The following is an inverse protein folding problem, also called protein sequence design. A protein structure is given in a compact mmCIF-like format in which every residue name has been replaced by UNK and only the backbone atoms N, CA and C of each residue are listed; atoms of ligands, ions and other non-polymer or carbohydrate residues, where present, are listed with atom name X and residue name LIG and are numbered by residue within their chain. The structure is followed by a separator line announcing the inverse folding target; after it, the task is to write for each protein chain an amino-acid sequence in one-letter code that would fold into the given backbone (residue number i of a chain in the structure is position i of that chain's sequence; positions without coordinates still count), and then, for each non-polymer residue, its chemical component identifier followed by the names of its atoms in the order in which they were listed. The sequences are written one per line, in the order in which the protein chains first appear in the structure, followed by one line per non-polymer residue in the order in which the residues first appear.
data_IF_701433098947
#
_entry.id   IF_701433098947
#
_cell.length_a   1.000
_cell.length_b   1.000
_cell.length_c   1.000
_cell.angle_alpha   90.00
_cell.angle_beta   90.00
_cell.angle_gamma   90.00
#
_symmetry.space_group_name_H-M   'P 1'
#
loop_
_entity.id
_entity.type
_entity.pdbx_description
1 polymer ?
#
# COMPACT_ATOMS: atom_id res chain seq x y z
N UNK A 1 74.65 -24.67 41.50
CA UNK A 1 73.28 -23.99 40.78
C UNK A 1 72.48 -25.20 40.54
N UNK A 2 71.35 -24.94 40.90
CA UNK A 2 70.22 -26.22 40.35
C UNK A 2 69.68 -25.95 39.37
N UNK A 3 69.41 -26.43 38.11
CA UNK A 3 69.33 -26.47 36.44
C UNK A 3 67.83 -25.53 36.71
N UNK A 4 67.66 -24.94 35.62
CA UNK A 4 66.12 -23.91 35.54
C UNK A 4 65.02 -25.09 35.44
N UNK A 5 64.19 -25.53 36.45
CA UNK A 5 63.28 -26.52 36.09
C UNK A 5 61.79 -25.49 34.88
N UNK A 6 62.23 -26.97 33.92
CA UNK A 6 61.20 -26.70 32.87
C UNK A 6 60.07 -27.33 33.37
N UNK A 7 59.23 -26.63 33.24
CA UNK A 7 57.49 -27.01 33.23
C UNK A 7 57.39 -27.11 31.55
N UNK A 8 57.03 -28.64 31.76
CA UNK A 8 56.49 -29.18 30.60
C UNK A 8 55.42 -29.11 30.44
N UNK A 9 54.96 -27.94 29.60
CA UNK A 9 54.03 -27.63 29.12
C UNK A 9 53.26 -28.60 28.04
N UNK A 10 52.25 -28.87 28.48
CA UNK A 10 51.62 -30.19 27.94
C UNK A 10 50.59 -29.12 26.84
N UNK A 11 51.47 -29.38 25.46
CA UNK A 11 50.39 -28.90 24.39
C UNK A 11 49.29 -29.13 24.09
N UNK A 12 48.56 -30.32 24.91
CA UNK A 12 47.45 -31.11 23.98
C UNK A 12 46.28 -29.87 25.00
N UNK A 13 47.03 -29.36 26.15
CA UNK A 13 45.71 -28.25 27.17
C UNK A 13 46.02 -27.27 26.89
N UNK A 14 47.03 -26.71 25.76
CA UNK A 14 47.06 -25.23 25.12
C UNK A 14 45.92 -25.07 24.22
N UNK A 15 46.12 -26.40 23.21
CA UNK A 15 44.89 -26.00 21.85
C UNK A 15 43.80 -26.53 22.07
N UNK A 16 43.16 -27.11 23.50
CA UNK A 16 42.01 -27.30 24.15
C UNK A 16 40.91 -25.78 24.27
N UNK A 17 42.15 -25.12 24.98
CA UNK A 17 42.16 -23.69 25.36
C UNK A 17 42.01 -22.29 24.22
N UNK A 18 42.85 -22.61 23.48
CA UNK A 18 42.74 -21.37 22.54
C UNK A 18 41.25 -21.91 21.53
N UNK A 19 41.15 -23.35 21.51
CA UNK A 19 39.69 -23.73 20.70
C UNK A 19 38.96 -22.88 21.48
N UNK A 20 38.60 -23.47 22.87
CA UNK A 20 37.26 -22.84 23.47
C UNK A 20 37.00 -21.54 23.71
N UNK A 21 38.29 -20.81 23.80
CA UNK A 21 38.01 -19.10 23.25
C UNK A 21 38.09 -19.06 21.97
N UNK A 22 38.15 -19.53 21.15
CA UNK A 22 38.01 -19.02 19.86
C UNK A 22 36.24 -19.36 19.33
N UNK A 23 36.17 -20.44 20.38
CA UNK A 23 34.87 -20.92 20.14
C UNK A 23 33.36 -19.95 20.62
N UNK A 24 33.96 -19.32 21.78
CA UNK A 24 33.41 -17.89 22.49
C UNK A 24 33.29 -17.01 21.77
N UNK A 25 34.62 -16.46 20.98
CA UNK A 25 34.75 -15.39 20.44
C UNK A 25 33.87 -15.71 19.42
N UNK A 26 33.60 -16.54 18.70
CA UNK A 26 32.61 -16.82 17.49
C UNK A 26 30.99 -16.43 17.70
N UNK A 27 31.01 -17.27 18.65
CA UNK A 27 29.85 -17.26 19.34
C UNK A 27 28.91 -16.05 19.79
N UNK A 28 29.72 -15.18 20.71
CA UNK A 28 29.64 -13.61 20.97
C UNK A 28 29.57 -12.86 19.76
N UNK A 29 30.60 -13.06 18.88
CA UNK A 29 30.31 -12.13 17.50
C UNK A 29 28.98 -12.60 16.42
N UNK A 30 28.35 -13.82 16.75
CA UNK A 30 27.49 -13.73 16.37
C UNK A 30 26.25 -13.06 16.53
N UNK A 31 26.48 -13.22 17.72
CA UNK A 31 25.16 -12.80 18.69
C UNK A 31 25.01 -10.96 18.16
N UNK A 32 26.19 -11.12 18.40
CA UNK A 32 26.56 -8.98 17.93
C UNK A 32 26.01 -8.48 16.76
N UNK A 33 26.60 -9.70 15.93
CA UNK A 33 26.05 -9.28 14.42
C UNK A 33 24.57 -9.20 14.20
N UNK A 34 24.18 -10.06 14.74
CA UNK A 34 22.56 -10.14 14.03
C UNK A 34 21.76 -9.13 14.98
N UNK A 35 22.41 -8.93 16.47
CA UNK A 35 21.70 -7.52 17.21
C UNK A 35 22.45 -6.16 16.45
N UNK A 36 23.41 -5.74 15.81
CA UNK A 36 23.67 -4.81 14.45
C UNK A 36 22.33 -4.76 13.52
N UNK A 37 22.54 -6.15 12.99
CA UNK A 37 21.49 -5.75 11.89
C UNK A 37 20.16 -5.61 12.02
N UNK A 38 19.60 -5.68 12.93
CA UNK A 38 18.16 -5.97 13.34
C UNK A 38 17.98 -4.47 14.29
N UNK A 39 19.40 -4.06 14.81
CA UNK A 39 19.13 -2.23 15.21
C UNK A 39 19.51 -1.25 14.14
N UNK A 40 20.02 -2.10 13.03
CA UNK A 40 19.80 -0.83 11.91
C UNK A 40 18.86 -0.67 11.14
N UNK A 41 18.01 -2.29 11.41
CA UNK A 41 16.63 -2.18 10.29
C UNK A 41 15.44 -1.24 11.10
N UNK A 42 15.34 -1.37 12.14
CA UNK A 42 14.19 -0.55 13.09
C UNK A 42 15.10 1.10 13.45
N UNK A 43 16.21 1.63 13.06
CA UNK A 43 16.44 2.93 12.73
C UNK A 43 15.99 3.20 11.61
N UNK A 44 16.15 2.34 10.50
CA UNK A 44 15.38 2.99 9.37
C UNK A 44 14.60 2.96 9.21
N UNK A 45 13.27 2.75 9.85
CA UNK A 45 11.71 2.18 9.87
C UNK A 45 11.50 3.40 10.84
N UNK A 46 12.15 3.53 11.62
CA UNK A 46 12.10 4.68 12.61
C UNK A 46 12.15 6.76 11.61
N UNK A 47 13.28 6.34 10.69
CA UNK A 47 13.23 7.64 9.87
C UNK A 47 12.23 7.59 8.80
N UNK A 48 11.71 6.25 8.46
CA UNK A 48 10.37 6.31 7.51
C UNK A 48 8.99 6.52 8.20
N UNK A 49 8.85 5.99 9.28
CA UNK A 49 8.18 6.76 10.09
C UNK A 49 8.04 8.18 10.19
N UNK A 50 9.26 8.90 10.43
CA UNK A 50 9.54 10.19 10.48
C UNK A 50 9.04 10.87 9.04
N UNK A 51 9.73 10.71 8.07
CA UNK A 51 9.44 10.95 6.90
C UNK A 51 7.93 10.52 6.71
N UNK A 52 6.86 9.82 7.02
CA UNK A 52 5.54 9.37 6.19
C UNK A 52 4.84 10.11 7.31
N UNK A 53 4.95 10.79 8.69
CA UNK A 53 4.89 12.18 9.70
C UNK A 53 4.98 13.44 9.06
N UNK A 54 6.00 13.79 8.22
CA UNK A 54 6.26 14.74 7.76
C UNK A 54 5.51 14.86 6.20
N UNK A 55 5.06 14.05 5.38
CA UNK A 55 4.46 13.65 4.28
C UNK A 55 2.92 14.29 4.84
N UNK A 56 2.41 13.51 5.53
CA UNK A 56 0.95 13.63 6.26
C UNK A 56 0.72 14.98 6.76
N UNK A 57 2.08 16.04 6.94
CA UNK A 57 2.17 17.33 7.21
C UNK A 57 1.82 18.47 6.05
N UNK A 58 2.33 17.97 5.26
CA UNK A 58 2.57 18.32 3.80
C UNK A 58 1.26 18.46 3.35
N UNK A 59 0.57 16.83 3.09
CA UNK A 59 -0.78 16.60 2.79
C UNK A 59 -1.73 17.57 3.70
N UNK A 60 -1.58 17.59 4.91
CA UNK A 60 -2.67 18.51 5.56
C UNK A 60 -2.73 20.15 5.14
N UNK A 61 -1.12 20.54 5.15
CA UNK A 61 -1.13 22.37 4.73
C UNK A 61 -1.55 22.12 2.58
N UNK A 62 -1.05 21.42 2.10
CA UNK A 62 -1.27 21.77 0.81
C UNK A 62 -3.01 21.59 0.56
N UNK A 63 -3.90 20.64 1.43
CA UNK A 63 -5.34 20.69 1.22
C UNK A 63 -5.56 21.76 1.87
N UNK A 64 -5.34 22.66 2.76
CA UNK A 64 -5.56 23.73 3.96
C UNK A 64 -5.86 25.08 2.46
N UNK A 65 -4.50 25.30 1.74
CA UNK A 65 -4.25 25.42 0.99
C UNK A 65 -5.19 25.45 -0.84
N UNK A 66 -5.36 24.27 -0.83
CA UNK A 66 -5.87 23.82 -2.22
C UNK A 66 -7.31 23.65 -2.42
N UNK A 67 -7.72 22.93 -0.80
CA UNK A 67 -9.12 22.46 -0.42
C UNK A 67 -9.23 21.02 -1.76
N UNK A 68 -8.06 20.54 -1.85
CA UNK A 68 -7.78 19.22 -2.48
C UNK A 68 -6.52 18.39 -2.57
N UNK A 69 -7.16 16.98 -2.48
CA UNK A 69 -5.12 16.09 -2.37
C UNK A 69 -4.49 16.20 -3.42
N UNK A 70 -2.94 15.65 -3.47
CA UNK A 70 -2.50 15.74 -4.82
C UNK A 70 -3.07 14.44 -5.82
N UNK A 71 -2.46 15.25 -6.93
CA UNK A 71 -2.93 14.00 -7.75
C UNK A 71 -2.32 12.59 -8.17
N UNK A 72 -2.50 11.36 -8.17
CA UNK A 72 -1.97 10.29 -7.60
C UNK A 72 -1.65 9.43 -9.19
N UNK A 73 -2.15 10.39 -10.55
CA UNK A 73 -1.66 10.02 -12.27
C UNK A 73 -1.31 11.26 -12.57
N UNK A 74 -0.27 11.15 -13.54
CA UNK A 74 0.75 9.72 -14.10
C UNK A 74 1.72 10.23 -12.68
N UNK A 75 2.09 9.21 -11.82
CA UNK A 75 3.06 9.07 -10.88
C UNK A 75 4.34 9.80 -10.79
N UNK A 76 3.85 11.15 -10.55
CA UNK A 76 5.43 12.04 -10.60
C UNK A 76 4.31 13.32 -9.75
N UNK A 77 3.16 13.40 -9.31
CA UNK A 77 2.74 14.84 -8.56
C UNK A 77 3.06 14.47 -7.02
N UNK A 78 2.67 13.90 -6.79
CA UNK A 78 2.74 14.02 -5.46
C UNK A 78 4.49 14.69 -4.48
N UNK A 79 5.30 13.93 -4.50
CA UNK A 79 6.63 14.58 -4.16
C UNK A 79 6.43 15.98 -4.74
N UNK A 80 6.35 16.35 -6.19
CA UNK A 80 6.83 17.81 -6.78
C UNK A 80 5.75 18.93 -6.32
N UNK A 81 4.44 18.05 -6.02
CA UNK A 81 3.26 19.23 -5.47
C UNK A 81 3.33 19.66 -3.52
N UNK A 82 4.41 18.91 -3.31
CA UNK A 82 4.62 18.50 -1.64
C UNK A 82 5.99 19.16 -1.16
N UNK A 83 6.87 18.80 -1.94
CA UNK A 83 8.09 19.85 -1.62
C UNK A 83 8.10 21.43 -1.24
N UNK A 84 7.24 22.00 -1.44
CA UNK A 84 7.10 23.09 -0.99
C UNK A 84 6.28 23.33 0.10
N UNK A 85 5.77 21.77 0.69
CA UNK A 85 5.01 22.15 1.95
C UNK A 85 5.87 21.27 3.02
N UNK A 86 7.04 20.37 2.75
CA UNK A 86 8.00 19.41 3.74
C UNK A 86 9.52 20.70 3.92
N UNK A 87 9.97 20.21 4.63
CA UNK A 87 11.44 20.75 5.09
C UNK A 87 12.42 20.33 3.65
N UNK A 88 11.83 19.68 3.06
CA UNK A 88 13.16 18.65 1.95
C UNK A 88 12.58 17.94 1.01
N UNK A 89 13.28 17.47 -0.14
CA UNK A 89 12.75 16.85 -1.22
C UNK A 89 13.75 15.22 -0.71
N UNK A 90 14.15 15.23 0.30
CA UNK A 90 14.42 14.02 0.94
C UNK A 90 13.51 13.11 2.04
N UNK A 91 12.70 13.72 2.21
CA UNK A 91 11.30 13.05 2.83
C UNK A 91 11.10 12.04 2.24
N UNK A 92 11.03 12.22 0.60
CA UNK A 92 10.26 10.92 -0.05
C UNK A 92 10.96 9.99 -0.55
N UNK A 93 12.20 9.81 0.02
CA UNK A 93 12.97 8.58 0.05
C UNK A 93 12.91 7.74 1.18
N UNK A 94 12.85 6.81 1.02
CA UNK A 94 12.40 5.44 2.35
C UNK A 94 14.28 5.34 2.20
N UNK A 95 14.60 5.15 3.64
CA UNK A 95 15.84 4.45 3.81
C UNK A 95 16.35 3.05 3.69
N UNK A 96 15.39 2.43 3.38
CA UNK A 96 15.89 0.76 3.12
C UNK A 96 15.61 0.66 1.95
N UNK A 97 15.11 1.98 0.71
CA UNK A 97 14.56 2.06 -0.77
C UNK A 97 16.30 1.79 -1.56
N UNK A 98 16.23 0.70 -2.30
CA UNK A 98 17.59 0.80 -3.04
C UNK A 98 16.98 0.98 -4.55
N UNK A 99 16.12 1.14 -5.09
CA UNK A 99 15.66 1.36 -6.25
C UNK A 99 16.50 3.16 -6.27
N UNK A 100 16.77 3.15 -7.67
CA UNK A 100 17.23 4.44 -8.27
C UNK A 100 16.71 5.61 -8.19
N UNK A 101 15.74 6.00 -7.77
CA UNK A 101 14.82 6.68 -7.54
C UNK A 101 14.88 7.91 -6.84
N UNK A 102 14.04 9.27 -6.61
CA UNK A 102 14.19 10.44 -5.66
C UNK A 102 12.89 10.34 -4.57
N UNK A 103 12.29 9.33 -5.04
CA UNK A 103 10.75 8.75 -4.54
C UNK A 103 10.93 7.21 -4.17
N UNK A 104 10.46 7.19 -3.30
CA UNK A 104 10.04 5.94 -2.60
C UNK A 104 8.38 5.55 -2.24
N UNK A 105 7.58 6.38 -2.42
CA UNK A 105 6.03 6.84 -1.61
C UNK A 105 5.25 7.07 -2.72
N UNK A 106 5.59 7.64 -3.73
CA UNK A 106 5.04 8.04 -4.48
C UNK A 106 3.43 6.88 -5.02
N UNK A 107 4.34 5.76 -5.53
CA UNK A 107 4.14 4.42 -5.68
C UNK A 107 2.87 4.26 -4.91
N UNK A 108 2.85 4.30 -3.77
CA UNK A 108 2.08 3.68 -2.75
C UNK A 108 0.96 4.59 -2.17
N UNK A 109 1.01 6.01 -3.19
CA UNK A 109 -0.19 7.11 -2.57
C UNK A 109 -1.37 6.60 -2.70
N UNK A 110 -2.19 6.96 -2.21
CA UNK A 110 -4.05 7.00 -2.25
C UNK A 110 -4.40 8.16 -2.46
N UNK A 111 -5.13 8.84 -3.66
CA UNK A 111 -5.36 9.94 -3.54
C UNK A 111 -6.79 9.91 -2.86
N UNK A 112 -7.16 10.75 -1.57
CA UNK A 112 -8.51 10.96 -0.82
C UNK A 112 -9.14 11.69 -1.67
N UNK A 113 -10.40 11.84 -1.74
CA UNK A 113 -11.39 12.87 -2.15
C UNK A 113 -11.52 14.13 -1.26
N UNK A 114 -11.74 15.15 -1.89
CA UNK A 114 -10.88 16.25 -1.51
C UNK A 114 -12.40 17.04 -0.45
N UNK A 115 -13.57 16.27 -0.56
CA UNK A 115 -15.32 16.42 0.14
C UNK A 115 -15.28 15.25 0.98
N UNK A 116 -15.68 15.29 2.08
CA UNK A 116 -16.38 13.92 2.96
C UNK A 116 -15.25 14.09 4.19
N UNK A 117 -15.78 13.95 4.94
CA UNK A 117 -14.39 13.81 6.47
C UNK A 117 -14.08 11.96 6.19
N UNK A 118 -12.89 11.71 5.72
CA UNK A 118 -12.01 10.29 5.28
C UNK A 118 -12.19 9.61 6.62
N UNK A 119 -12.10 8.48 6.55
CA UNK A 119 -12.45 7.59 7.26
C UNK A 119 -10.80 7.92 8.13
N UNK A 120 -11.06 7.30 9.69
CA UNK A 120 -9.36 7.92 10.44
C UNK A 120 -8.69 6.59 9.61
N UNK A 121 -9.31 5.51 9.97
CA UNK A 121 -8.28 4.47 9.19
C UNK A 121 -8.44 4.15 7.64
N UNK A 122 -8.81 4.92 6.56
CA UNK A 122 -8.96 4.66 5.35
C UNK A 122 -7.21 5.40 4.65
N UNK A 123 -6.80 4.57 4.25
CA UNK A 123 -5.06 4.00 4.50
C UNK A 123 -4.60 5.41 2.89
N UNK A 124 -3.80 6.35 3.54
CA UNK A 124 -3.46 7.36 2.52
C UNK A 124 -1.86 6.66 1.45
N UNK A 125 -1.42 6.18 2.30
CA UNK A 125 0.10 6.02 1.87
C UNK A 125 1.15 4.94 2.56
N UNK A 126 2.23 4.71 1.87
CA UNK A 126 2.53 3.51 3.02
C UNK A 126 4.16 3.04 2.05
N UNK A 127 4.61 2.40 2.85
CA UNK A 127 6.15 1.68 2.61
C UNK A 127 6.39 0.23 2.76
N UNK A 128 6.36 -0.64 2.08
CA UNK A 128 6.48 -2.33 1.74
C UNK A 128 7.88 -2.43 2.10
N UNK A 129 9.46 -1.56 2.45
CA UNK A 129 10.11 -2.28 2.51
C UNK A 129 11.06 -2.60 3.44
N UNK A 130 10.27 -2.57 4.72
CA UNK A 130 10.55 -2.93 5.79
C UNK A 130 10.80 -4.30 6.41
N UNK A 131 11.66 -4.39 7.36
CA UNK A 131 11.94 -6.18 7.99
C UNK A 131 11.94 -7.50 6.49
N UNK A 132 12.52 -7.09 5.86
CA UNK A 132 12.90 -8.07 4.40
C UNK A 132 11.50 -8.14 3.77
N UNK A 133 10.67 -7.13 3.67
CA UNK A 133 9.55 -7.53 2.82
C UNK A 133 8.43 -7.82 4.01
N UNK A 134 8.49 -8.08 5.11
CA UNK A 134 7.77 -9.13 6.02
C UNK A 134 6.80 -7.81 7.30
N UNK A 135 7.47 -6.32 6.69
CA UNK A 135 6.45 -5.27 7.66
C UNK A 135 5.98 -4.23 6.73
N UNK A 136 5.31 -3.15 7.16
CA UNK A 136 5.00 -2.13 6.22
C UNK A 136 5.04 -1.20 7.06
N UNK A 137 4.89 0.36 6.61
CA UNK A 137 4.69 1.14 7.62
C UNK A 137 3.69 2.19 6.98
N UNK A 138 2.65 2.43 7.42
CA UNK A 138 1.31 2.75 6.42
C UNK A 138 0.79 3.93 7.69
N UNK A 139 0.57 4.68 6.56
CA UNK A 139 0.16 6.09 6.89
C UNK A 139 -1.42 6.16 7.02
N UNK A 140 -2.27 6.47 7.73
CA UNK A 140 -4.33 6.67 7.60
C UNK A 140 -4.31 8.02 7.78
N UNK A 141 -5.75 8.18 7.02
CA UNK A 141 -6.38 9.78 6.92
C UNK A 141 -6.58 10.60 8.44
N UNK A 142 -6.68 9.40 9.32
CA UNK A 142 -6.76 10.56 10.86
C UNK A 142 -5.00 10.49 11.29
N UNK A 143 -3.95 10.74 10.25
CA UNK A 143 -2.61 10.97 10.24
C UNK A 143 -1.60 10.12 11.22
N UNK A 144 -2.31 9.16 11.73
CA UNK A 144 -1.91 7.43 12.20
C UNK A 144 -0.68 7.09 11.39
N UNK A 145 0.50 6.96 11.82
CA UNK A 145 1.29 5.92 11.05
C UNK A 145 1.35 4.61 11.63
N UNK A 146 1.27 3.27 11.21
CA UNK A 146 1.35 2.33 12.15
C UNK A 146 2.15 1.64 11.12
N UNK A 147 2.94 0.56 11.91
CA UNK A 147 4.12 -0.82 11.21
C UNK A 147 2.69 -1.73 11.25
N UNK A 148 2.74 -2.64 10.10
CA UNK A 148 1.49 -3.74 9.94
C UNK A 148 2.52 -5.05 9.39
N UNK A 149 2.01 -6.09 8.91
CA UNK A 149 2.50 -7.04 8.92
C UNK A 149 2.13 -7.12 7.40
N UNK A 150 3.36 -7.36 6.34
CA UNK A 150 2.42 -7.65 4.92
C UNK A 150 1.53 -8.88 5.10
N UNK A 151 0.77 -8.67 4.02
CA UNK A 151 -0.19 -10.10 3.67
C UNK A 151 0.60 -10.35 2.37
N UNK A 152 0.71 -11.58 1.99
CA UNK A 152 1.33 -11.58 0.09
C UNK A 152 0.10 -11.89 -0.82
N UNK A 153 0.14 -11.54 -1.61
CA UNK A 153 -0.27 -11.25 -3.03
C UNK A 153 -0.25 -12.15 -4.04
N UNK A 154 -0.62 -13.51 -4.27
CA UNK A 154 -0.48 -14.16 -5.40
C UNK A 154 -1.23 -13.79 -6.84
N UNK A 155 -0.88 -14.08 -7.73
CA UNK A 155 -1.32 -14.19 -9.47
C UNK A 155 -1.23 -15.33 -10.01
N UNK A 156 -2.31 -15.72 -11.26
CA UNK A 156 -2.12 -16.35 -11.50
C UNK A 156 -0.40 -17.50 -12.21
N UNK A 157 0.45 -16.74 -12.69
CA UNK A 157 1.46 -16.24 -12.81
C UNK A 157 2.94 -16.24 -11.40
N UNK A 158 2.08 -16.19 -10.28
CA UNK A 158 3.60 -16.10 -9.34
C UNK A 158 3.32 -15.00 -8.34
N UNK A 159 3.65 -15.11 -7.49
CA UNK A 159 3.79 -13.71 -6.13
C UNK A 159 3.61 -12.55 -6.73
N UNK A 160 3.07 -11.74 -6.39
CA UNK A 160 3.37 -10.00 -6.45
C UNK A 160 3.62 -9.12 -5.55
N UNK A 161 4.61 -8.52 -6.26
CA UNK A 161 5.34 -7.42 -5.16
C UNK A 161 4.47 -6.38 -5.03
N UNK A 162 4.35 -5.86 -4.24
CA UNK A 162 3.54 -4.87 -4.02
C UNK A 162 3.82 -3.65 -4.59
N UNK A 163 3.60 -2.41 -5.49
CA UNK A 163 3.49 -1.60 -6.48
C UNK A 163 3.47 -2.53 -7.48
N UNK A 164 3.74 -3.50 -7.97
CA UNK A 164 3.83 -4.02 -9.08
C UNK A 164 2.43 -4.38 -10.28
N UNK A 165 2.58 -4.05 -11.60
CA UNK A 165 1.23 -4.31 -12.03
C UNK A 165 1.00 -5.71 -12.52
N UNK A 166 0.00 -6.19 -12.71
CA UNK A 166 -0.15 -7.50 -13.04
C UNK A 166 -1.55 -6.87 -14.72
N UNK A 167 -1.82 -7.97 -15.29
CA UNK A 167 -2.72 -8.27 -16.21
C UNK A 167 -3.49 -9.66 -16.40
N UNK A 168 -4.44 -9.42 -16.32
CA UNK A 168 -5.67 -10.66 -16.74
C UNK A 168 -5.51 -11.68 -15.32
N UNK A 169 -6.30 -12.57 -15.48
CA UNK A 169 -6.10 -14.25 -14.60
C UNK A 169 -6.88 -13.17 -13.26
N UNK A 170 -6.18 -14.21 -12.31
CA UNK A 170 -6.93 -13.86 -10.84
C UNK A 170 -5.65 -13.71 -9.77
N UNK A 171 -6.11 -12.57 -9.52
CA UNK A 171 -5.50 -12.11 -7.68
C UNK A 171 -6.31 -12.84 -6.73
N UNK A 172 -5.23 -13.09 -5.85
CA UNK A 172 -5.60 -14.58 -5.06
C UNK A 172 -4.70 -13.34 -3.60
N UNK A 173 -5.30 -13.03 -2.86
CA UNK A 173 -5.42 -12.61 -1.22
C UNK A 173 -5.05 -14.07 -0.61
N UNK A 174 -4.43 -13.22 0.50
CA UNK A 174 -3.64 -14.05 2.17
C UNK A 174 -4.94 -14.44 2.63
N UNK A 175 -6.22 -13.76 2.37
CA UNK A 175 -7.37 -14.62 3.05
C UNK A 175 -8.11 -15.20 2.59
N UNK A 176 -8.25 -15.67 1.36
CA UNK A 176 -8.49 -15.96 0.18
C UNK A 176 -9.36 -15.45 -0.48
N UNK A 177 -10.03 -14.22 -0.56
CA UNK A 177 -10.18 -13.22 -1.50
C UNK A 177 -9.54 -13.22 -2.51
N UNK A 178 -10.76 -13.37 -3.72
CA UNK A 178 -10.19 -12.78 -5.17
C UNK A 178 -10.50 -11.85 -6.06
N UNK A 179 -10.07 -11.50 -6.95
CA UNK A 179 -10.20 -10.73 -8.06
C UNK A 179 -9.77 -11.24 -9.43
N UNK A 180 -10.71 -11.24 -10.16
CA UNK A 180 -10.66 -11.90 -11.62
C UNK A 180 -10.39 -10.68 -12.05
N UNK A 181 -9.38 -10.76 -13.27
CA UNK A 181 -9.60 -9.43 -14.06
C UNK A 181 -9.65 -9.61 -15.56
N UNK A 182 -10.96 -9.41 -15.78
CA UNK A 182 -11.49 -9.44 -17.04
C UNK A 182 -11.16 -8.54 -18.59
N UNK A 183 -10.77 -8.82 -19.93
CA UNK A 183 -11.04 -7.99 -20.42
C UNK A 183 -8.86 -7.21 -20.64
N UNK A 184 -8.76 -6.17 -21.05
CA UNK A 184 -7.31 -5.78 -20.91
C UNK A 184 -7.17 -5.16 -19.99
N UNK A 185 -8.15 -5.37 -18.71
CA UNK A 185 -7.51 -4.37 -17.20
C UNK A 185 -5.45 -4.90 -16.84
N UNK A 186 -5.49 -3.74 -16.51
CA UNK A 186 -4.23 -4.04 -15.37
C UNK A 186 -4.31 -3.44 -13.85
N UNK A 187 -3.80 -4.35 -13.15
CA UNK A 187 -3.95 -3.54 -11.82
C UNK A 187 -2.79 -3.28 -11.02
N UNK A 188 -2.53 -2.44 -10.25
CA UNK A 188 -1.12 -2.57 -9.23
C UNK A 188 -1.69 -2.68 -7.96
N UNK A 189 -1.37 -3.47 -7.37
CA UNK A 189 -1.61 -4.05 -5.73
C UNK A 189 -0.22 -2.83 -4.89
N UNK A 190 -1.19 -1.73 -4.74
CA UNK A 190 -1.18 -0.63 -3.58
C UNK A 190 0.01 -1.47 -2.20
N UNK A 191 -0.94 -2.17 -1.33
CA UNK A 191 -1.00 -2.73 -0.07
C UNK A 191 -1.98 -3.70 0.00
N UNK A 192 -0.86 -4.72 0.90
CA UNK A 192 -1.81 -5.71 1.60
C UNK A 192 -1.47 -6.04 3.25
N UNK A 193 -1.55 -6.08 3.76
CA UNK A 193 -1.52 -6.14 5.48
C UNK A 193 -2.75 -6.59 6.11
N UNK A 194 -2.23 -6.97 7.53
CA UNK A 194 -3.32 -7.55 8.17
C UNK A 194 -3.26 -6.47 9.03
N UNK A 195 -4.28 -5.81 9.48
CA UNK A 195 -4.21 -5.29 10.82
C UNK A 195 -4.64 -5.50 11.73
N UNK A 196 -4.47 -4.35 13.40
CA UNK A 196 -4.33 -5.04 14.35
C UNK A 196 -5.63 -6.43 14.83
N UNK A 197 -6.47 -5.84 14.58
CA UNK A 197 -7.46 -6.94 14.93
C UNK A 197 -7.55 -8.64 14.18
N UNK A 198 -6.17 -8.73 13.23
CA UNK A 198 -5.93 -9.79 12.22
C UNK A 198 -6.65 -10.10 11.18
N UNK A 199 -7.22 -9.12 10.57
CA UNK A 199 -8.04 -8.90 9.53
C UNK A 199 -7.39 -8.41 8.06
N UNK A 200 -7.69 -8.77 6.98
CA UNK A 200 -6.77 -8.66 5.92
C UNK A 200 -7.02 -6.81 5.21
N UNK A 201 -6.82 -6.00 5.20
CA UNK A 201 -6.67 -4.99 4.67
C UNK A 201 -6.05 -4.69 3.19
N UNK A 202 -6.07 -4.56 1.94
CA UNK A 202 -5.95 -4.47 0.84
C UNK A 202 -6.30 -3.62 0.18
N UNK A 203 -5.63 -2.48 -0.70
CA UNK A 203 -5.56 -1.94 -1.67
C UNK A 203 -4.64 -1.98 -3.26
N UNK A 204 -5.79 -1.90 -3.88
CA UNK A 204 -5.60 -1.95 -5.30
C UNK A 204 -5.97 -1.19 -6.33
N UNK A 205 -5.25 -1.04 -7.38
CA UNK A 205 -5.65 -0.20 -7.90
C UNK A 205 -5.27 -0.36 -9.93
N UNK A 206 -6.97 0.18 -10.48
CA UNK A 206 -6.64 -0.03 -11.61
C UNK A 206 -6.16 0.93 -12.38
N UNK A 207 -5.26 0.66 -13.37
CA UNK A 207 -4.52 1.68 -14.05
C UNK A 207 -5.37 2.47 -15.16
N UNK A 208 -5.13 3.39 -15.31
CA UNK A 208 -5.95 4.26 -16.43
C UNK A 208 -5.67 3.94 -17.93
N UNK A 209 -6.45 4.25 -19.05
CA UNK A 209 -6.29 3.79 -20.10
C UNK A 209 -6.23 2.71 -20.52
N UNK A 210 -7.06 1.37 -19.90
CA UNK A 210 -7.84 0.49 -20.16
C UNK A 210 -8.86 0.05 -19.86
N UNK A 211 -9.81 -0.79 -20.33
CA UNK A 211 -11.24 -1.19 -19.95
C UNK A 211 -11.18 -2.31 -19.93
N UNK A 212 -12.33 -3.28 -18.99
CA UNK A 212 -12.69 -4.52 -19.06
C UNK A 212 -13.89 -4.15 -17.55
N UNK A 213 -13.05 -5.55 -16.83
CA UNK A 213 -13.88 -5.45 -15.67
C UNK A 213 -13.33 -6.71 -14.57
N UNK A 214 -13.14 -6.11 -13.28
CA UNK A 214 -12.74 -6.45 -12.62
C UNK A 214 -13.82 -7.02 -11.32
N UNK A 215 -13.65 -8.34 -11.33
CA UNK A 215 -14.81 -9.64 -10.56
C UNK A 215 -14.10 -9.89 -9.44
N UNK A 216 -15.17 -9.21 -7.98
CA UNK A 216 -14.41 -9.26 -7.11
C UNK A 216 -14.85 -10.12 -5.93
N UNK A 217 -14.41 -10.88 -5.53
CA UNK A 217 -15.21 -12.15 -4.18
C UNK A 217 -14.03 -11.37 -2.74
N UNK A 218 -14.85 -10.67 -2.23
CA UNK A 218 -13.70 -10.48 -0.74
C UNK A 218 -14.42 -11.34 0.24
N UNK A 219 -13.91 -12.24 1.22
CA UNK A 219 -14.05 -13.27 1.95
C UNK A 219 -14.85 -12.32 3.47
N UNK A 220 -15.54 -12.87 4.19
CA UNK A 220 -16.19 -12.08 5.05
C UNK A 220 -15.08 -11.42 6.28
N UNK A 221 -14.92 -10.54 6.45
CA UNK A 221 -14.33 -9.52 7.89
C UNK A 221 -13.12 -9.02 7.05
N UNK A 222 -12.37 -9.52 5.81
CA UNK A 222 -11.59 -8.94 4.57
C UNK A 222 -12.00 -7.58 4.36
N UNK A 223 -11.19 -6.59 4.64
CA UNK A 223 -11.31 -4.83 4.04
C UNK A 223 -11.33 -5.12 2.45
N UNK A 224 -11.04 -4.38 1.56
CA UNK A 224 -10.88 -4.15 0.38
C UNK A 224 -10.54 -2.85 -0.18
N UNK A 225 -10.13 -2.07 -0.95
CA UNK A 225 -10.06 -0.79 -1.51
C UNK A 225 -9.74 -1.13 -3.21
N UNK A 226 -10.63 -1.11 -3.87
CA UNK A 226 -10.29 -0.47 -5.50
C UNK A 226 -10.85 0.65 -5.46
N UNK A 227 -9.15 1.29 -6.16
CA UNK A 227 -8.91 2.15 -6.88
C UNK A 227 -9.32 2.19 -7.99
N UNK A 228 -10.01 2.91 -8.83
CA UNK A 228 -10.77 3.67 -10.18
C UNK A 228 -9.89 4.77 -10.72
N UNK A 229 -9.58 5.38 -11.73
CA UNK A 229 -9.86 6.65 -12.42
C UNK A 229 -10.88 7.43 -11.72
N UNK A 230 -11.89 7.40 -11.45
CA UNK A 230 -13.25 7.77 -11.37
C UNK A 230 -13.43 7.90 -9.65
N UNK A 231 -13.12 6.91 -9.22
CA UNK A 231 -13.76 6.77 -7.80
C UNK A 231 -12.39 5.87 -6.67
N UNK A 232 -13.02 5.81 -5.62
CA UNK A 232 -12.24 4.37 -4.74
C UNK A 232 -14.14 3.66 -4.38
N UNK A 233 -13.52 2.54 -4.83
CA UNK A 233 -14.34 1.12 -4.02
C UNK A 233 -13.92 0.53 -2.97
N UNK A 234 -14.82 0.95 -1.72
CA UNK A 234 -14.54 0.30 -0.57
C UNK A 234 -14.93 -0.49 0.41
N UNK A 235 -15.21 -2.12 0.41
CA UNK A 235 -15.73 -2.88 0.89
C UNK A 235 -15.39 -3.86 2.41
N UNK A 236 -16.16 -4.28 2.94
CA UNK A 236 -15.80 -5.06 3.96
C UNK A 236 -17.04 -6.64 3.54
N UNK A 237 -16.20 -7.63 3.20
CA UNK A 237 -16.77 -9.00 2.93
C UNK A 237 -18.04 -9.26 2.04
N UNK A 238 -17.69 -8.76 0.20
CA UNK A 238 -19.18 -8.73 -0.59
C UNK A 238 -18.32 -9.35 -2.14
N UNK A 239 -19.28 -9.51 -2.44
CA UNK A 239 -19.16 -9.80 -4.19
C UNK A 239 -19.71 -8.49 -5.64
N UNK A 240 -18.87 -8.27 -5.95
CA UNK A 240 -19.45 -7.00 -7.03
C UNK A 240 -18.32 -7.03 -8.27
N UNK A 241 -18.48 -6.63 -9.51
CA UNK A 241 -18.20 -5.89 -10.27
C UNK A 241 -17.87 -4.63 -10.53
N UNK A 242 -17.09 -4.19 -11.09
CA UNK A 242 -16.42 -2.69 -11.20
C UNK A 242 -15.64 -2.93 -12.99
N UNK A 243 -16.34 -2.67 -14.03
CA UNK A 243 -16.12 -2.24 -15.57
C UNK A 243 -15.36 -0.66 -15.13
N UNK A 244 -14.46 -0.75 -16.13
CA UNK A 244 -13.71 0.53 -16.25
C UNK A 244 -14.21 1.11 -17.72
N UNK A 245 -14.65 2.17 -18.02
CA UNK A 245 -14.51 2.64 -19.50
C UNK A 245 -13.70 3.39 -19.97
N UNK A 246 -12.94 3.22 -21.29
CA UNK A 246 -12.14 3.88 -22.19
C UNK A 246 -11.55 5.75 -21.43
N UNK A 247 -12.92 6.60 -20.99
CA UNK A 247 -12.81 7.28 -20.57
C UNK A 247 -12.49 7.45 -19.29
N UNK A 248 -12.56 6.67 -18.48
CA UNK A 248 -11.84 6.41 -17.32
C UNK A 248 -13.05 6.16 -15.85
N UNK A 249 -14.19 6.56 -16.97
CA UNK A 249 -15.94 6.44 -16.02
C UNK A 249 -15.08 4.93 -15.26
N UNK A 250 -16.66 5.09 -14.58
CA UNK A 250 -16.20 3.43 -13.20
C UNK A 250 -18.04 3.20 -13.26
N UNK A 251 -18.33 1.99 -13.56
CA UNK A 251 -19.70 1.32 -13.10
C UNK A 251 -19.30 0.03 -12.36
N UNK A 252 -20.15 0.16 -11.20
CA UNK A 252 -20.00 -0.85 -9.99
C UNK A 252 -21.64 -1.43 -9.94
N UNK A 253 -21.31 -2.69 -9.93
CA UNK A 253 -22.47 -3.62 -9.53
C UNK A 253 -22.83 -4.49 -9.03
N UNK A 254 -23.40 -4.49 -7.65
CA UNK A 254 -23.46 -5.60 -6.53
C UNK A 254 -23.79 -6.69 -6.40
N UNK A 255 -23.48 -7.70 -6.16
CA UNK A 255 -24.03 -9.09 -6.27
C UNK A 255 -24.90 -9.63 -5.09
N UNK A 256 -23.74 -9.42 -3.66
CA UNK A 256 -23.80 -9.83 -2.34
C UNK A 256 -23.12 -8.86 -0.95
N UNK A 257 -23.70 -8.28 -0.50
CA UNK A 257 -22.94 -7.43 0.66
C UNK A 257 -23.38 -6.19 -0.03
N UNK A 258 -22.39 -5.20 0.50
CA UNK A 258 -22.52 -3.58 0.52
C UNK A 258 -20.85 -2.87 0.14
N UNK A 259 -21.35 -2.16 -0.80
CA UNK A 259 -20.17 -1.41 -1.08
C UNK A 259 -20.13 -0.16 -1.31
N UNK A 260 -18.92 0.42 -0.45
CA UNK A 260 -19.05 2.00 -0.57
C UNK A 260 -18.16 2.58 -1.75
N UNK A 261 -18.98 3.32 -2.04
CA UNK A 261 -18.42 4.10 -3.45
C UNK A 261 -18.42 5.48 -3.48
N UNK A 262 -16.94 5.60 -3.68
CA UNK A 262 -16.93 7.25 -3.27
C UNK A 262 -15.92 8.16 -4.23
N UNK A 263 -16.72 8.94 -5.32
CA UNK A 263 -15.63 9.92 -6.36
C UNK A 263 -14.58 10.31 -5.61
N UNK A 264 -13.96 10.87 -6.91
CA UNK A 264 -12.74 11.77 -6.47
C UNK A 264 -13.17 13.34 -6.01
N UNK A 265 -14.17 13.43 -6.41
CA UNK A 265 -14.74 14.77 -5.41
C UNK A 265 -15.51 14.79 -4.77
N UNK A 266 -15.46 13.71 -4.12
CA UNK A 266 -16.31 13.46 -2.22
C UNK A 266 -17.69 12.76 -2.79
N UNK A 267 -18.40 12.73 -3.42
CA UNK A 267 -19.56 12.19 -3.22
C UNK A 267 -19.61 10.57 -3.06
N UNK A 268 -20.14 10.01 -2.30
CA UNK A 268 -20.61 8.60 -1.32
C UNK A 268 -21.33 8.43 -2.21
N UNK A 269 -21.90 6.68 -2.11
CA UNK A 269 -23.09 6.16 -2.52
C UNK A 269 -22.56 5.06 -1.74
N UNK A 270 -23.36 4.38 -1.08
CA UNK A 270 -23.80 2.85 -0.41
C UNK A 270 -24.65 1.90 -1.08
N UNK A 271 -24.09 0.98 -1.96
CA UNK A 271 -24.72 0.35 -3.13
C UNK A 271 -24.89 -1.47 -2.28
N UNK A 272 -26.32 -1.83 -2.35
CA UNK A 272 -26.40 -3.49 -1.67
C UNK A 272 -26.54 -4.09 -2.68
N UNK A 273 -26.61 -5.57 -2.56
CA UNK A 273 -26.74 -6.48 -3.38
C UNK A 273 -28.42 -6.63 -4.29
N UNK A 274 -27.85 -6.65 -5.46
CA UNK A 274 -28.78 -6.06 -6.47
C UNK A 274 -28.76 -4.62 -7.45
N UNK A 275 -27.77 -3.65 -6.56
CA UNK A 275 -27.65 -2.28 -7.20
C UNK A 275 -26.95 -2.11 -8.23
N UNK A 276 -26.54 -1.06 -8.88
CA UNK A 276 -26.20 -0.61 -9.86
C UNK A 276 -25.16 1.12 -10.01
N UNK A 277 -24.40 1.66 -9.83
CA UNK A 277 -23.85 2.80 -10.29
C UNK A 277 -23.10 3.04 -10.94
N UNK A 278 -23.18 4.51 -11.57
CA UNK A 278 -22.24 4.90 -12.55
C UNK A 278 -21.66 6.08 -12.06
N UNK A 279 -20.37 6.26 -12.36
CA UNK A 279 -19.46 7.29 -12.50
C UNK A 279 -19.01 7.51 -13.35
N UNK A 280 -19.27 8.63 -13.49
CA UNK A 280 -18.39 9.50 -14.73
C UNK A 280 -17.13 9.51 -14.49
N UNK A 281 -16.43 9.55 -15.72
CA UNK A 281 -15.13 9.46 -15.69
C UNK A 281 -14.30 10.86 -15.98
N UNK A 282 -12.86 11.77 -15.61
CA UNK A 282 -12.48 12.97 -16.29
C UNK A 282 -10.99 12.22 -16.06
N UNK A 283 -10.92 11.68 -17.31
CA UNK A 283 -8.99 11.31 -17.53
C UNK A 283 -8.25 12.75 -17.43
N UNK A 284 -7.50 12.79 -16.86
CA UNK A 284 -5.95 13.25 -16.23
C UNK A 284 -6.08 14.32 -17.78
N UNK A 285 -6.14 15.26 -18.52
CA UNK A 285 -5.87 15.69 -19.72
C UNK A 285 -7.15 16.36 -20.73
N UNK A 286 -8.12 15.83 -20.39
CA UNK A 286 -9.03 15.79 -21.05
C UNK A 286 -9.96 17.62 -20.58
N UNK A 287 -9.74 18.07 -21.36
CA UNK A 287 -10.26 19.58 -21.49
C UNK A 287 -11.67 19.68 -20.82
N UNK A 288 -11.99 20.25 -19.43
CA UNK A 288 -13.18 20.28 -18.54
C UNK A 288 -14.22 21.07 -19.45
N UNK A 289 -15.22 20.45 -19.89
CA UNK A 289 -16.13 21.27 -19.84
C UNK A 289 -17.02 20.85 -18.45
N UNK A 290 -17.46 22.09 -17.83
CA UNK A 290 -18.21 22.44 -16.68
C UNK A 290 -18.68 21.45 -16.10
N UNK A 291 -18.78 21.24 -14.50
CA UNK A 291 -19.71 20.61 -13.35
C UNK A 291 -20.00 19.12 -12.91
N UNK A 292 -19.46 18.57 -14.72
CA UNK A 292 -20.23 16.90 -14.61
C UNK A 292 -19.33 15.66 -14.07
N UNK A 293 -18.10 16.04 -13.61
CA UNK A 293 -17.05 15.48 -13.35
C UNK A 293 -17.35 14.70 -11.80
N UNK A 294 -17.82 13.41 -11.49
CA UNK A 294 -17.81 13.06 -10.14
C UNK A 294 -19.73 12.61 -10.00
N UNK A 295 -20.36 12.91 -11.12
CA UNK A 295 -21.94 12.52 -11.33
C UNK A 295 -22.14 10.73 -10.63
N UNK A 296 -22.65 10.54 -9.34
CA UNK A 296 -22.66 9.42 -9.07
C UNK A 296 -24.70 9.38 -9.50
N UNK A 297 -24.67 8.28 -10.37
CA UNK A 297 -26.06 8.08 -10.53
C UNK A 297 -26.19 6.33 -9.99
N UNK A 298 -27.02 6.53 -9.25
CA UNK A 298 -27.79 5.31 -8.93
C UNK A 298 -28.78 4.64 -10.07
N UNK A 299 -28.38 3.46 -10.88
CA UNK A 299 -29.87 2.85 -11.57
C UNK A 299 -30.83 1.76 -11.19
N UNK A 300 -30.64 1.99 -9.74
CA UNK A 300 -31.45 0.88 -9.42
C UNK A 300 -31.00 -0.41 -9.35
N UNK A 301 -32.41 -1.37 -9.32
CA UNK A 301 -31.93 -2.61 -9.82
C UNK A 301 -32.57 -3.06 -11.18
N UNK A 302 -33.00 -2.74 -12.14
CA UNK A 302 -33.41 -2.24 -13.30
C UNK A 302 -32.69 -1.92 -14.35
N UNK A 303 -31.88 -1.12 -13.62
CA UNK A 303 -31.12 -0.03 -15.20
C UNK A 303 -31.88 1.24 -15.27
N UNK A 304 -32.97 1.34 -14.71
CA UNK A 304 -33.72 2.67 -15.15
C UNK A 304 -33.18 3.75 -14.35
N UNK A 305 -33.11 4.92 -15.28
CA UNK A 305 -31.91 6.19 -15.17
C UNK A 305 -33.67 7.02 -14.36
N UNK A 306 -34.00 7.45 -13.44
CA UNK A 306 -34.92 8.28 -13.02
C UNK A 306 -33.78 10.03 -12.97
#
# INVERSE_FOLDING_TARGET
MPPPYEVPMDRKRLTTEVAVSLAVVLVVGCIAFVSVQRTSELSRQVVCIENLREIAEGLAKYYTTFHKYPDDSPVSELRKELIPFTRNASVFKCPNDQEGGLDSYQKFYVRRPSTGEPDREDYVIGCPRHRGNAATTNLFSGVQVRVDRIAGVRWTCGDVKLGHEVAGGTLALADGSELALVGQHRVAVIQSFHQPSGALYSVVRVLPGRFGTVVVNVKPGGRLELLTPAAIIATLGTQFEVTTTLDGGTVVEVHNGSVRVQSLSGKTVVLRGGNKAKIEGSLPGAARPNESAGLIRDMGPDGAVE
#
